data_IF_302427553016
#
_entry.id   IF_302427553016
#
_cell.length_a   1.000
_cell.length_b   1.000
_cell.length_c   1.000
_cell.angle_alpha   90.00
_cell.angle_beta   90.00
_cell.angle_gamma   90.00
#
_symmetry.space_group_name_H-M   'P 1'
#
loop_
_entity.id
_entity.type
_entity.pdbx_description
1 polymer ?
#
# COMPACT_ATOMS: atom_id res chain seq x y z
N UNK A 1 -40.62 -7.41 -38.00
CA UNK A 1 -39.34 -7.23 -38.39
C UNK A 1 -39.01 -5.82 -37.10
N UNK A 2 -39.26 -5.08 -36.77
CA UNK A 2 -38.59 -4.08 -35.67
C UNK A 2 -37.97 -4.68 -34.56
N UNK A 3 -39.11 -5.62 -33.87
CA UNK A 3 -38.19 -6.22 -32.88
C UNK A 3 -36.77 -7.59 -32.92
N UNK A 4 -36.75 -8.12 -34.18
CA UNK A 4 -35.66 -8.82 -34.52
C UNK A 4 -34.09 -7.95 -34.38
N UNK A 5 -34.77 -6.67 -35.08
CA UNK A 5 -33.45 -5.76 -34.94
C UNK A 5 -33.25 -4.91 -33.55
N UNK A 6 -34.26 -4.78 -33.30
CA UNK A 6 -33.87 -4.42 -31.13
C UNK A 6 -32.84 -5.77 -30.83
N UNK A 7 -33.69 -7.00 -30.64
CA UNK A 7 -32.90 -8.27 -30.23
C UNK A 7 -31.46 -8.34 -30.55
N UNK A 8 -31.43 -8.30 -32.19
CA UNK A 8 -29.73 -7.79 -32.66
C UNK A 8 -28.77 -7.12 -31.94
N UNK A 9 -29.25 -5.70 -31.74
CA UNK A 9 -28.37 -5.03 -31.36
C UNK A 9 -28.15 -5.05 -29.57
N UNK A 10 -29.25 -5.54 -29.33
CA UNK A 10 -28.73 -5.92 -27.82
C UNK A 10 -27.67 -7.43 -27.28
N UNK A 11 -28.18 -8.28 -28.20
CA UNK A 11 -26.85 -9.50 -28.10
C UNK A 11 -25.12 -8.48 -28.65
N UNK A 12 -25.63 -7.70 -29.39
CA UNK A 12 -23.96 -7.06 -29.82
C UNK A 12 -23.59 -7.06 -28.87
N UNK A 13 -24.16 -5.91 -27.36
CA UNK A 13 -23.77 -5.40 -27.00
C UNK A 13 -22.84 -6.34 -25.39
N UNK A 14 -23.56 -7.71 -25.29
CA UNK A 14 -23.07 -8.76 -24.62
C UNK A 14 -21.19 -8.93 -24.96
N UNK A 15 -21.40 -9.23 -26.08
CA UNK A 15 -19.94 -9.33 -26.83
C UNK A 15 -18.28 -8.40 -26.75
N UNK A 16 -19.01 -6.63 -26.08
CA UNK A 16 -18.27 -6.21 -26.18
C UNK A 16 -17.03 -6.10 -24.94
N UNK A 17 -16.13 -6.72 -24.60
CA UNK A 17 -15.27 -7.03 -23.59
C UNK A 17 -14.49 -5.97 -23.58
N UNK A 18 -14.29 -5.60 -22.32
CA UNK A 18 -13.77 -4.28 -22.16
C UNK A 18 -12.10 -4.28 -22.48
N UNK A 19 -11.60 -4.05 -23.33
CA UNK A 19 -10.28 -4.00 -23.80
C UNK A 19 -9.62 -2.74 -23.20
N UNK A 20 -9.20 -2.85 -22.11
CA UNK A 20 -8.25 -1.94 -21.18
C UNK A 20 -8.77 -1.76 -20.27
N UNK A 21 -9.19 -2.40 -19.29
CA UNK A 21 -9.33 -2.69 -17.36
C UNK A 21 -7.66 -3.15 -17.08
N UNK A 22 -6.61 -1.72 -16.83
CA UNK A 22 -5.76 -2.07 -15.83
C UNK A 22 -6.06 -2.85 -14.81
N UNK A 23 -5.75 -3.93 -15.04
CA UNK A 23 -5.82 -5.12 -14.01
C UNK A 23 -5.02 -4.42 -13.04
N UNK A 24 -5.11 -5.21 -11.63
CA UNK A 24 -4.05 -4.96 -10.51
C UNK A 24 -3.82 -6.19 -9.64
N UNK A 25 -2.93 -6.56 -9.10
CA UNK A 25 -2.21 -7.61 -8.07
C UNK A 25 -1.99 -6.79 -6.79
N UNK A 26 -3.18 -6.99 -5.79
CA UNK A 26 -2.99 -7.03 -4.15
C UNK A 26 -2.38 -7.85 -3.45
N UNK A 27 -1.87 -7.30 -2.45
CA UNK A 27 -1.21 -7.96 -1.29
C UNK A 27 -0.93 -6.93 -0.13
N UNK A 28 -1.92 -8.04 1.29
CA UNK A 28 -1.60 -7.29 2.24
C UNK A 28 -0.50 -7.54 3.13
N UNK A 29 0.39 -6.70 3.62
CA UNK A 29 1.92 -6.50 4.34
C UNK A 29 1.64 -6.26 5.95
N UNK A 30 1.91 -6.94 6.58
CA UNK A 30 1.88 -6.45 8.03
C UNK A 30 3.53 -6.27 8.67
N UNK A 31 4.11 -5.32 8.91
CA UNK A 31 5.17 -5.19 9.31
C UNK A 31 5.68 -3.74 10.36
N UNK A 32 6.45 -3.39 11.12
CA UNK A 32 7.07 -2.80 12.09
C UNK A 32 7.88 -1.90 11.51
N UNK A 33 7.50 -0.65 11.97
CA UNK A 33 8.22 0.71 11.53
C UNK A 33 9.88 0.84 12.17
N UNK A 34 10.39 1.34 11.36
CA UNK A 34 11.79 1.58 12.21
C UNK A 34 11.89 2.39 13.50
N UNK A 35 12.75 2.03 14.46
CA UNK A 35 12.47 3.25 15.69
C UNK A 35 12.87 4.79 14.96
N UNK A 36 12.26 5.90 15.75
CA UNK A 36 13.16 7.17 15.79
C UNK A 36 14.84 6.87 15.87
N UNK A 37 15.48 7.95 15.42
CA UNK A 37 17.19 7.93 15.47
C UNK A 37 17.48 8.95 16.77
N UNK A 38 16.21 9.83 17.48
CA UNK A 38 16.38 10.08 18.58
C UNK A 38 15.50 9.73 19.42
N UNK A 39 16.36 9.80 20.95
CA UNK A 39 16.02 9.31 22.09
C UNK A 39 15.36 10.48 22.85
N UNK A 40 13.68 10.52 23.01
CA UNK A 40 12.74 11.08 23.56
C UNK A 40 12.09 10.70 25.14
N UNK A 41 11.56 11.26 25.60
CA UNK A 41 10.76 10.87 26.49
C UNK A 41 8.98 9.65 25.98
N UNK A 42 8.81 9.28 26.59
CA UNK A 42 8.05 7.63 26.25
C UNK A 42 7.03 8.46 25.19
N UNK A 43 5.93 9.41 26.29
CA UNK A 43 5.02 9.79 25.92
C UNK A 43 5.27 10.76 24.28
N UNK A 44 6.54 11.16 24.22
CA UNK A 44 6.76 12.18 23.01
C UNK A 44 7.30 11.16 21.87
N UNK A 45 8.13 10.14 22.37
CA UNK A 45 8.12 9.15 21.09
C UNK A 45 7.20 8.42 20.79
N UNK A 46 6.49 8.16 21.35
CA UNK A 46 5.66 7.76 20.81
C UNK A 46 4.12 8.31 20.28
N UNK A 47 3.98 9.29 20.26
CA UNK A 47 3.68 10.67 19.50
C UNK A 47 4.26 10.72 18.45
N UNK A 48 5.73 10.90 18.04
CA UNK A 48 6.24 10.63 16.95
C UNK A 48 6.28 9.80 16.33
N UNK A 49 6.39 8.17 16.72
CA UNK A 49 5.84 7.16 15.79
C UNK A 49 5.21 6.76 15.09
N UNK A 50 4.19 7.61 16.05
CA UNK A 50 2.39 6.92 15.52
C UNK A 50 1.70 8.68 14.50
N UNK A 51 3.55 9.76 14.11
CA UNK A 51 2.75 10.11 12.86
C UNK A 51 2.72 10.22 11.92
N UNK A 52 1.65 10.34 11.34
CA UNK A 52 0.81 10.09 9.96
C UNK A 52 1.87 10.12 8.67
N UNK A 53 2.90 10.78 8.91
CA UNK A 53 3.88 11.27 7.99
C UNK A 53 4.90 9.89 7.86
N UNK A 54 5.20 9.01 9.41
CA UNK A 54 5.90 8.20 9.38
C UNK A 54 5.32 6.67 9.19
N UNK A 55 3.90 7.04 9.55
CA UNK A 55 3.12 5.83 8.85
C UNK A 55 2.87 5.48 6.78
N UNK A 56 2.78 7.05 6.56
CA UNK A 56 2.98 6.71 4.97
C UNK A 56 4.70 6.86 4.57
N UNK A 57 5.50 6.94 5.08
CA UNK A 57 6.59 6.74 4.77
C UNK A 57 7.06 5.61 4.75
N UNK A 58 6.81 4.51 6.35
CA UNK A 58 6.99 3.53 5.79
C UNK A 58 6.35 2.53 5.11
N UNK A 59 4.90 2.63 5.06
CA UNK A 59 4.07 1.54 4.46
C UNK A 59 4.03 1.73 2.89
N UNK A 60 5.06 2.71 2.06
CA UNK A 60 5.42 3.07 0.63
C UNK A 60 6.74 2.10 0.71
N UNK A 61 7.84 2.24 2.06
CA UNK A 61 8.61 1.10 1.95
C UNK A 61 8.10 -0.19 1.74
N UNK A 62 7.49 -0.67 2.71
CA UNK A 62 6.90 -1.96 2.81
C UNK A 62 6.92 -2.09 1.15
N UNK A 63 5.61 -1.67 0.72
CA UNK A 63 5.38 -2.24 -0.45
C UNK A 63 6.24 -2.07 -1.50
N UNK A 64 7.34 -1.01 -1.55
CA UNK A 64 8.69 -1.38 -2.34
C UNK A 64 9.28 -2.46 -2.38
N UNK A 65 9.19 -2.92 -1.11
CA UNK A 65 10.33 -4.16 -0.59
C UNK A 65 9.34 -5.23 -1.51
N UNK A 66 8.30 -5.42 -1.76
CA UNK A 66 7.71 -6.37 -2.64
C UNK A 66 8.45 -6.39 -4.52
N UNK A 67 9.16 -5.17 -4.62
CA UNK A 67 9.62 -5.43 -5.76
C UNK A 67 9.25 -3.93 -6.62
N UNK A 68 9.89 -3.89 -7.99
CA UNK A 68 9.77 -2.68 -8.46
C UNK A 68 8.25 -2.53 -8.99
N UNK A 69 7.68 -1.83 -8.91
CA UNK A 69 5.83 -1.35 -8.81
C UNK A 69 5.10 -1.46 -8.34
N UNK A 70 5.31 -2.05 -6.72
CA UNK A 70 4.70 -1.76 -5.79
C UNK A 70 4.85 -0.67 -5.53
N UNK A 71 2.43 -0.15 -4.99
CA UNK A 71 2.98 1.01 -4.21
C UNK A 71 1.72 0.77 -3.06
N UNK A 72 1.47 1.79 -2.25
CA UNK A 72 0.69 1.99 -1.68
C UNK A 72 -0.81 1.65 -2.08
N UNK A 73 -1.40 1.00 -1.90
CA UNK A 73 -3.28 1.78 -1.96
C UNK A 73 -3.88 1.52 -0.74
N UNK A 74 -3.45 1.45 0.44
CA UNK A 74 -4.30 1.55 1.63
C UNK A 74 -3.40 1.12 2.62
N UNK A 75 -3.68 1.82 3.79
CA UNK A 75 -3.12 2.14 5.10
C UNK A 75 -4.13 1.00 5.98
N UNK A 76 -4.74 0.21 6.11
CA UNK A 76 -5.62 -0.75 6.83
C UNK A 76 -5.81 -0.39 8.22
N UNK A 77 -4.72 -0.31 9.11
CA UNK A 77 -4.12 -0.66 10.48
C UNK A 77 -3.13 0.08 10.73
N UNK A 78 -2.77 1.03 11.50
CA UNK A 78 -1.53 1.89 11.93
C UNK A 78 -1.15 1.52 12.68
N UNK A 79 -2.09 -0.07 13.75
CA UNK A 79 -0.65 -0.74 14.36
C UNK A 79 -0.34 0.09 15.90
N UNK A 80 0.29 -0.78 16.71
CA UNK A 80 0.45 0.03 18.37
C UNK A 80 2.05 0.31 18.44
N UNK A 81 2.45 1.37 19.44
CA UNK A 81 3.26 2.44 19.42
C UNK A 81 4.26 1.17 20.31
N UNK A 82 5.47 0.82 19.97
CA UNK A 82 6.22 -0.13 21.09
C UNK A 82 7.70 0.64 21.39
N UNK A 83 8.21 0.57 22.60
CA UNK A 83 9.29 1.09 23.02
C UNK A 83 10.40 0.31 23.35
N UNK A 84 11.19 0.58 23.13
CA UNK A 84 12.64 0.63 23.19
C UNK A 84 13.58 1.46 24.43
N UNK A 85 14.30 0.81 25.29
CA UNK A 85 15.34 1.95 26.58
C UNK A 85 16.27 2.36 24.95
N UNK A 86 16.82 3.87 25.26
CA UNK A 86 17.95 3.92 25.19
C UNK A 86 19.22 3.98 25.32
N UNK A 87 19.76 3.28 24.75
CA UNK A 87 21.41 2.41 25.89
C UNK A 87 22.09 4.14 26.38
N UNK A 88 22.35 4.83 25.73
CA UNK A 88 23.08 6.23 26.47
C UNK A 88 22.90 7.32 26.78
N UNK A 89 21.09 6.66 27.35
CA UNK A 89 20.67 8.14 28.36
C UNK A 89 18.93 7.18 28.89
N UNK A 90 19.53 7.18 29.87
CA UNK A 90 18.39 6.52 30.96
C UNK A 90 17.29 7.61 31.35
N UNK A 91 15.95 6.82 30.98
CA UNK A 91 14.50 7.41 31.27
C UNK A 91 13.85 7.86 29.81
N UNK A 92 15.44 7.87 28.57
CA UNK A 92 14.47 8.27 27.26
C UNK A 92 14.58 6.90 26.17
N UNK A 93 13.19 7.29 25.45
CA UNK A 93 13.20 5.55 24.56
C UNK A 93 13.02 6.03 23.45
N UNK A 94 13.31 5.16 22.29
CA UNK A 94 12.98 5.05 20.97
C UNK A 94 11.71 4.06 20.70
N UNK A 95 10.66 4.91 19.90
CA UNK A 95 9.53 4.03 19.80
C UNK A 95 9.49 3.84 18.40
N UNK A 96 8.46 2.93 17.88
CA UNK A 96 8.17 2.54 16.52
C UNK A 96 6.86 1.75 16.40
N UNK A 97 5.50 1.76 15.19
CA UNK A 97 4.82 1.18 15.32
C UNK A 97 5.15 -0.29 15.25
N UNK A 98 4.72 -0.66 15.67
CA UNK A 98 4.65 -2.80 15.15
C UNK A 98 3.36 -3.07 14.81
N UNK A 99 2.96 -3.48 13.82
CA UNK A 99 2.00 -4.57 13.71
C UNK A 99 1.02 -3.76 12.22
N UNK A 100 2.11 -2.65 11.84
CA UNK A 100 1.09 -2.23 10.55
C UNK A 100 0.53 -2.59 9.64
N UNK A 101 -0.27 -2.62 8.94
CA UNK A 101 -1.00 -3.15 8.22
C UNK A 101 -1.00 -2.49 7.12
N UNK A 102 -1.05 -2.87 5.39
CA UNK A 102 -0.55 -1.93 4.65
C UNK A 102 -1.45 -3.01 3.46
N UNK A 103 -2.28 -2.41 2.29
CA UNK A 103 -2.42 -3.43 0.95
C UNK A 103 -1.93 -2.37 0.20
N UNK A 104 -1.00 -3.45 -0.54
CA UNK A 104 -0.30 -2.67 -1.88
C UNK A 104 -0.77 -3.15 -2.86
N UNK A 105 -0.57 -2.31 -4.04
CA UNK A 105 -1.21 -3.04 -5.53
C UNK A 105 0.30 -2.66 -6.51
N UNK A 106 0.01 -3.50 -7.44
CA UNK A 106 0.91 -3.38 -8.67
C UNK A 106 0.29 -3.82 -9.94
N UNK A 107 0.35 -2.92 -11.05
CA UNK A 107 -0.23 -3.31 -12.13
C UNK A 107 0.10 -4.89 -12.77
N UNK A 108 -0.82 -5.48 -13.43
CA UNK A 108 -0.38 -6.96 -13.30
C UNK A 108 0.14 -6.68 -14.90
N UNK A 109 1.48 -7.79 -14.94
CA UNK A 109 2.28 -7.74 -16.60
C UNK A 109 0.77 -7.86 -17.53
N UNK A 110 0.57 -6.75 -18.76
CA UNK A 110 0.02 -7.43 -19.76
C UNK A 110 -1.07 -6.54 -19.70
N UNK A 111 -1.76 -6.17 -18.47
CA UNK A 111 -3.26 -5.51 -18.56
C UNK A 111 -3.04 -3.68 -19.19
N UNK A 112 -2.32 -3.39 -18.58
CA UNK A 112 -1.90 -2.20 -19.71
C UNK A 112 -1.36 -2.64 -21.03
N UNK A 113 -1.51 -2.35 -22.36
CA UNK A 113 -0.92 -2.08 -23.59
C UNK A 113 0.55 -1.83 -23.87
N UNK A 114 0.84 -1.66 -22.91
CA UNK A 114 2.99 -1.56 -22.46
C UNK A 114 3.61 -2.50 -23.09
N UNK A 115 3.47 -2.86 -24.08
CA UNK A 115 4.89 -3.70 -24.53
C UNK A 115 6.33 -3.62 -24.02
N UNK A 116 7.25 -4.00 -23.17
CA UNK A 116 8.18 -3.89 -22.46
C UNK A 116 9.33 -3.57 -23.83
N UNK A 117 9.93 -2.27 -23.52
CA UNK A 117 11.27 -1.99 -24.67
C UNK A 117 10.54 -1.11 -25.80
N UNK A 118 9.36 -0.67 -25.35
CA UNK A 118 9.08 0.32 -27.18
C UNK A 118 8.01 1.28 -26.01
N UNK A 119 9.02 2.37 -25.96
CA UNK A 119 8.89 4.09 -25.38
C UNK A 119 10.27 4.73 -26.30
#
# INVERSE_FOLDING_TARGET
MKIYAIAGVLLAYCFANPLGATEYIYRDLMANTLPSAQCETESKAKQSAAKPYNIDRYSKRFCQSQGYGWHVDEVKEIGKSACNECSDKKGLQKCYQEDVVVTCKRIKPGSVGMLPGKG
#
